data_IF_350219961369
#
_entry.id   IF_350219961369
#
_cell.length_a   1.000
_cell.length_b   1.000
_cell.length_c   1.000
_cell.angle_alpha   90.00
_cell.angle_beta   90.00
_cell.angle_gamma   90.00
#
_symmetry.space_group_name_H-M   'P 1'
#
loop_
_entity.id
_entity.type
_entity.pdbx_description
1 polymer ?
#
# COMPACT_ATOMS: atom_id res chain seq x y z
N UNK A 1 7.50 -13.87 -2.30
CA UNK A 1 8.00 -13.14 -3.59
C UNK A 1 8.96 -13.03 -4.06
N UNK A 2 9.87 -12.12 -3.42
CA UNK A 2 11.43 -12.30 -3.82
C UNK A 2 12.18 -13.55 -4.58
N UNK A 3 12.16 -14.69 -3.79
CA UNK A 3 12.37 -15.64 -4.76
C UNK A 3 12.13 -16.20 -6.29
N UNK A 4 10.61 -15.92 -6.30
CA UNK A 4 10.06 -15.88 -7.41
C UNK A 4 10.72 -15.05 -8.63
N UNK A 5 10.92 -13.95 -8.18
CA UNK A 5 12.12 -12.72 -8.80
C UNK A 5 13.39 -13.40 -9.07
N UNK A 6 13.78 -13.98 -8.35
CA UNK A 6 15.31 -14.62 -8.63
C UNK A 6 15.16 -15.73 -9.80
N UNK A 7 14.36 -16.66 -9.18
CA UNK A 7 14.03 -17.62 -10.63
C UNK A 7 13.77 -17.27 -11.91
N UNK A 8 12.89 -16.24 -11.83
CA UNK A 8 12.04 -15.70 -13.35
C UNK A 8 13.54 -14.89 -14.42
N UNK A 9 14.69 -14.36 -13.14
CA UNK A 9 16.21 -13.84 -14.19
C UNK A 9 15.33 -12.47 -15.13
N UNK A 10 14.33 -12.23 -14.75
CA UNK A 10 13.87 -10.99 -15.85
C UNK A 10 14.22 -9.82 -14.95
N UNK A 11 14.73 -8.81 -15.84
CA UNK A 11 15.19 -7.65 -15.03
C UNK A 11 13.36 -6.54 -15.18
N UNK A 12 12.72 -6.92 -16.47
CA UNK A 12 11.56 -6.24 -16.98
C UNK A 12 10.29 -6.44 -16.01
N UNK A 13 10.67 -7.57 -14.58
CA UNK A 13 9.72 -8.08 -13.61
C UNK A 13 10.02 -7.71 -12.68
N UNK A 14 8.92 -6.80 -11.19
CA UNK A 14 8.81 -6.43 -10.29
C UNK A 14 7.60 -6.49 -9.10
N UNK A 15 8.07 -6.31 -8.06
CA UNK A 15 7.46 -6.28 -7.31
C UNK A 15 6.18 -4.67 -7.06
N UNK A 16 4.53 -5.55 -7.46
CA UNK A 16 3.83 -4.82 -7.15
C UNK A 16 3.40 -4.34 -5.33
N UNK A 17 3.88 -3.20 -4.63
CA UNK A 17 3.31 -3.43 -3.37
C UNK A 17 2.24 -2.62 -2.47
N UNK A 18 1.35 -3.52 -2.92
CA UNK A 18 0.00 -3.06 -2.52
C UNK A 18 -0.10 -3.55 -0.30
N UNK A 19 -0.33 -2.02 -0.34
CA UNK A 19 -0.26 -2.12 1.78
C UNK A 19 -1.55 -3.04 2.36
N UNK A 20 -2.51 -2.98 1.32
CA UNK A 20 -3.83 -3.91 1.81
C UNK A 20 -3.42 -5.54 1.43
N UNK A 21 -2.87 -5.84 0.83
CA UNK A 21 -2.78 -7.61 0.55
C UNK A 21 -1.71 -7.79 1.32
N UNK A 22 -0.84 -7.07 1.57
CA UNK A 22 0.45 -7.22 2.84
C UNK A 22 0.38 -7.35 3.83
N UNK A 23 -0.16 -6.59 4.58
CA UNK A 23 -1.07 -6.06 6.18
C UNK A 23 -2.28 -7.07 5.79
N UNK A 24 -3.07 -7.60 5.46
CA UNK A 24 -3.93 -8.49 5.40
C UNK A 24 -3.21 -10.17 5.46
N UNK A 25 -1.95 -10.04 4.55
CA UNK A 25 -0.90 -11.21 5.15
C UNK A 25 -0.36 -11.46 6.23
N UNK A 26 -0.03 -10.12 6.71
CA UNK A 26 0.46 -10.54 8.22
C UNK A 26 1.59 -9.89 7.65
N UNK A 27 2.11 -9.35 6.58
CA UNK A 27 3.40 -8.77 6.88
C UNK A 27 3.73 -7.37 7.07
N UNK A 28 5.13 -7.24 7.88
CA UNK A 28 4.78 -6.07 8.94
C UNK A 28 5.88 -5.18 8.08
N UNK A 29 5.59 -4.28 8.73
CA UNK A 29 6.19 -2.71 7.65
C UNK A 29 8.03 -3.10 7.57
N UNK A 30 8.49 -3.50 8.70
CA UNK A 30 9.98 -3.93 8.91
C UNK A 30 10.33 -5.01 7.79
N UNK A 31 9.58 -5.80 7.00
CA UNK A 31 10.32 -6.93 6.23
C UNK A 31 10.24 -6.42 4.59
N UNK A 32 9.27 -5.09 4.47
CA UNK A 32 8.94 -4.25 3.29
C UNK A 32 10.67 -3.30 3.34
N UNK A 33 11.26 -2.64 5.08
CA UNK A 33 12.16 -2.17 5.04
C UNK A 33 13.69 -2.53 4.51
N UNK A 34 13.21 -4.01 4.59
CA UNK A 34 15.07 -4.56 4.08
C UNK A 34 14.48 -5.24 2.33
N UNK A 35 13.77 -4.49 1.96
CA UNK A 35 13.90 -5.13 0.36
C UNK A 35 14.73 -4.10 -0.72
N UNK A 36 15.17 -4.84 -1.57
CA UNK A 36 16.04 -3.25 -2.70
C UNK A 36 15.07 -2.92 -2.96
N UNK A 37 15.12 -1.17 -3.00
CA UNK A 37 13.91 -0.87 -3.57
C UNK A 37 13.75 -1.18 -5.32
N UNK A 38 15.34 -1.73 -6.13
CA UNK A 38 15.60 -1.71 -7.44
C UNK A 38 14.00 -2.85 -7.70
N UNK A 39 13.75 -3.90 -6.85
CA UNK A 39 12.71 -5.07 -7.29
C UNK A 39 11.12 -4.04 -6.93
N UNK A 40 10.92 -2.89 -6.72
CA UNK A 40 10.07 -2.50 -6.88
C UNK A 40 9.18 -1.68 -7.95
N UNK A 41 8.23 -1.82 -8.17
CA UNK A 41 8.13 -1.30 -9.52
C UNK A 41 6.88 -0.08 -9.66
N UNK A 42 5.93 -0.53 -8.16
CA UNK A 42 4.93 0.45 -8.19
C UNK A 42 4.26 -0.16 -6.22
N UNK A 43 3.49 1.08 -5.96
CA UNK A 43 3.10 1.04 -4.54
C UNK A 43 2.04 1.79 -4.82
N UNK A 44 0.57 0.86 -4.00
CA UNK A 44 -0.66 1.27 -4.33
C UNK A 44 -0.81 1.36 -2.37
N UNK A 45 -1.13 2.96 -1.96
CA UNK A 45 -1.69 3.09 -0.47
C UNK A 45 -2.93 2.76 -0.54
N UNK A 46 -3.55 1.78 -0.08
CA UNK A 46 -5.14 2.04 0.17
C UNK A 46 -4.95 1.39 2.02
N UNK A 47 -6.59 1.30 2.17
CA UNK A 47 -6.74 1.24 3.62
C UNK A 47 -7.61 0.35 3.59
N UNK A 48 -7.85 -0.09 5.17
CA UNK A 48 -8.08 -1.61 5.36
C UNK A 48 -8.84 -1.68 7.13
N UNK A 49 -10.29 -2.05 7.16
CA UNK A 49 -10.37 -2.42 8.71
C UNK A 49 -10.23 -3.76 8.68
N UNK A 50 -9.85 -4.39 10.35
CA UNK A 50 -9.61 -5.57 10.74
C UNK A 50 -8.26 -5.57 11.58
N UNK A 51 -7.49 -6.63 11.52
CA UNK A 51 -6.33 -7.08 12.04
C UNK A 51 -5.38 -7.46 10.96
N UNK A 52 -3.99 -7.68 11.10
CA UNK A 52 -2.93 -7.85 10.25
C UNK A 52 -3.01 -10.06 10.58
N UNK A 53 -3.21 -10.82 9.36
CA UNK A 53 -3.25 -11.82 9.19
C UNK A 53 -4.44 -12.98 9.34
N UNK A 54 -5.40 -11.86 9.89
CA UNK A 54 -6.92 -12.12 10.50
C UNK A 54 -7.73 -13.24 9.75
N UNK A 55 -7.56 -13.30 8.26
CA UNK A 55 -8.08 -13.90 7.63
C UNK A 55 -7.17 -15.00 6.36
N UNK A 56 -7.22 -15.93 5.98
CA UNK A 56 -6.85 -16.70 5.19
C UNK A 56 -7.34 -16.08 3.38
N UNK A 57 -8.24 -15.46 3.66
CA UNK A 57 -9.02 -14.84 2.67
C UNK A 57 -9.08 -12.96 2.83
N UNK A 58 -8.47 -12.42 2.48
CA UNK A 58 -8.89 -11.16 3.26
C UNK A 58 -10.11 -10.56 1.97
N UNK A 59 -11.00 -10.09 2.90
CA UNK A 59 -12.35 -9.49 2.61
C UNK A 59 -12.14 -8.17 1.94
N UNK A 60 -12.89 -8.35 0.70
CA UNK A 60 -12.81 -6.86 0.08
C UNK A 60 -13.53 -5.69 0.69
N UNK A 61 -14.71 -6.52 1.47
CA UNK A 61 -15.05 -5.58 2.04
C UNK A 61 -14.59 -4.64 3.28
N UNK A 62 -13.35 -4.92 3.54
CA UNK A 62 -12.71 -4.57 4.73
C UNK A 62 -12.42 -3.44 4.06
N UNK A 63 -11.83 -3.38 2.66
CA UNK A 63 -11.34 -1.80 1.99
C UNK A 63 -12.42 -0.87 2.12
N UNK A 64 -13.34 -1.06 2.13
CA UNK A 64 -14.66 -0.29 2.38
C UNK A 64 -14.27 1.16 3.12
N UNK A 65 -13.27 1.23 3.42
CA UNK A 65 -13.05 3.01 4.68
C UNK A 65 -12.68 3.52 3.83
N UNK A 66 -12.68 4.82 4.29
CA UNK A 66 -11.60 6.07 4.33
C UNK A 66 -10.59 6.06 3.82
N UNK A 67 -9.79 6.05 3.15
CA UNK A 67 -8.42 6.18 3.25
C UNK A 67 -7.36 6.66 4.33
N UNK A 68 -6.60 6.60 5.26
CA UNK A 68 -6.42 7.06 6.79
C UNK A 68 -7.35 6.95 7.63
N UNK A 69 -8.14 5.92 7.88
CA UNK A 69 -9.60 6.05 8.99
C UNK A 69 -9.44 4.53 8.96
N UNK A 70 -8.79 3.72 8.02
CA UNK A 70 -8.40 2.40 8.51
C UNK A 70 -7.87 1.79 9.86
N UNK A 71 -7.20 0.66 9.50
CA UNK A 71 -6.30 0.14 10.74
C UNK A 71 -4.91 -0.09 10.30
N UNK A 72 -4.88 0.43 9.04
CA UNK A 72 -3.65 -0.10 8.11
C UNK A 72 -2.62 1.33 8.91
N UNK A 73 -1.62 1.09 9.41
CA UNK A 73 -0.55 2.53 9.83
C UNK A 73 0.15 2.61 8.68
N UNK A 74 -0.48 3.37 7.94
CA UNK A 74 -0.02 3.45 6.60
C UNK A 74 1.07 4.64 6.47
N UNK A 75 1.56 5.56 7.30
CA UNK A 75 2.53 6.07 8.04
C UNK A 75 3.71 5.36 8.06
N UNK A 76 4.10 3.85 8.63
CA UNK A 76 5.16 3.10 8.78
C UNK A 76 5.21 2.86 7.63
N UNK A 77 4.30 2.14 6.73
CA UNK A 77 4.61 1.72 5.40
C UNK A 77 4.82 2.33 4.64
N UNK A 78 3.95 3.45 4.35
CA UNK A 78 5.28 4.52 3.38
C UNK A 78 6.58 4.99 4.22
N UNK A 79 7.02 4.92 5.36
CA UNK A 79 8.39 5.14 5.87
C UNK A 79 9.27 4.20 5.62
N UNK A 80 8.67 2.85 5.69
CA UNK A 80 9.15 1.41 5.37
C UNK A 80 9.60 1.04 3.66
N UNK A 81 8.86 1.08 2.91
CA UNK A 81 9.01 1.62 1.69
C UNK A 81 10.12 2.79 1.21
N UNK A 82 9.92 3.99 1.62
CA UNK A 82 11.13 5.37 1.44
C UNK A 82 12.63 4.48 1.87
N UNK A 83 12.38 3.67 3.18
CA UNK A 83 13.79 2.78 3.87
C UNK A 83 14.61 2.51 2.57
N UNK A 84 13.48 1.58 1.58
CA UNK A 84 14.18 0.49 0.41
C UNK A 84 15.00 1.26 -0.49
N UNK A 85 14.93 2.89 -0.39
CA UNK A 85 15.45 3.61 -1.98
C UNK A 85 14.40 3.16 -3.06
N UNK A 86 13.43 3.39 -3.01
CA UNK A 86 12.19 3.33 -3.84
C UNK A 86 11.54 5.11 -3.86
N UNK A 87 12.15 5.06 -5.62
CA UNK A 87 11.56 6.24 -6.20
C UNK A 87 10.52 6.32 -7.11
N UNK A 88 9.80 5.31 -7.09
CA UNK A 88 8.90 5.31 -8.68
C UNK A 88 7.93 5.46 -8.01
N UNK A 89 6.85 5.39 -8.65
CA UNK A 89 5.10 5.89 -8.99
C UNK A 89 5.11 5.06 -7.58
N UNK A 90 4.32 5.97 -7.03
CA UNK A 90 3.11 5.77 -6.08
C UNK A 90 1.97 6.28 -6.31
N UNK A 91 0.60 5.10 -5.75
CA UNK A 91 -0.32 5.43 -6.34
C UNK A 91 -1.48 5.46 -5.12
N UNK A 92 -2.67 5.93 -4.86
CA UNK A 92 -3.84 5.60 -3.53
C UNK A 92 -4.91 4.91 -4.65
N UNK A 93 -5.08 3.39 -4.11
CA UNK A 93 -6.37 2.75 -4.84
C UNK A 93 -7.30 3.25 -3.92
N UNK A 94 -8.21 3.40 -4.04
CA UNK A 94 -9.50 4.02 -3.40
C UNK A 94 -10.94 2.67 -3.57
N UNK A 95 -11.12 1.77 -3.02
CA UNK A 95 -11.84 0.86 -2.61
C UNK A 95 -13.05 1.29 -2.03
N UNK A 96 -13.14 2.36 -1.70
CA UNK A 96 -14.22 2.51 -0.76
C UNK A 96 -15.53 3.80 -1.41
N UNK A 97 -16.80 2.93 -1.50
CA UNK A 97 -17.74 4.13 -1.73
C UNK A 97 -18.32 5.43 -1.24
N UNK A 98 -18.10 5.79 -0.23
CA UNK A 98 -17.85 7.06 0.27
C UNK A 98 -16.67 8.03 -0.74
N UNK A 99 -15.39 7.59 -1.28
CA UNK A 99 -14.84 8.56 -1.89
C UNK A 99 -15.36 8.63 -3.25
N UNK A 100 -16.05 7.55 -3.56
CA UNK A 100 -16.68 7.57 -5.25
C UNK A 100 -17.91 8.20 -5.24
N UNK A 101 -18.33 8.57 -3.93
CA UNK A 101 -19.88 9.31 -4.22
C UNK A 101 -19.27 10.93 -4.12
N UNK A 102 -18.20 11.44 -3.48
CA UNK A 102 -17.72 12.94 -3.47
C UNK A 102 -17.33 12.96 -5.27
N UNK A 103 -17.49 14.37 -5.23
CA UNK A 103 -16.71 15.42 -5.98
C UNK A 103 -15.67 14.97 -6.58
N UNK A 104 -14.88 14.91 -7.42
CA UNK A 104 -13.21 14.36 -7.88
C UNK A 104 -12.37 15.19 -6.96
N UNK A 105 -13.05 16.75 -7.10
CA UNK A 105 -11.39 17.76 -6.67
C UNK A 105 -11.65 17.46 -5.22
N UNK A 106 -12.97 17.07 -4.17
CA UNK A 106 -13.01 16.79 -2.97
C UNK A 106 -12.27 15.89 -2.35
N UNK A 107 -12.04 14.81 -3.39
CA UNK A 107 -11.76 13.68 -3.07
C UNK A 107 -9.94 14.00 -3.46
N UNK A 108 -9.65 14.53 -4.46
CA UNK A 108 -8.28 14.83 -4.93
C UNK A 108 -7.34 16.05 -4.17
N UNK A 109 -8.52 16.69 -2.97
CA UNK A 109 -7.96 17.63 -2.08
C UNK A 109 -7.75 16.83 -1.25
N UNK A 110 -8.38 15.85 -0.56
CA UNK A 110 -8.41 15.17 0.84
C UNK A 110 -6.92 14.29 0.81
N UNK A 111 -7.22 13.28 -0.76
CA UNK A 111 -6.09 12.62 -0.31
C UNK A 111 -5.13 13.44 -0.76
N UNK A 112 -4.52 14.74 -1.29
CA UNK A 112 -2.88 15.26 -1.13
C UNK A 112 -2.70 15.96 -0.12
N UNK A 113 -3.68 16.13 0.85
CA UNK A 113 -3.73 16.27 2.52
C UNK A 113 -3.25 15.17 3.43
N UNK A 114 -3.46 14.15 2.89
CA UNK A 114 -3.36 12.50 3.19
C UNK A 114 -1.53 12.44 2.93
N UNK A 115 -1.64 12.21 1.61
CA UNK A 115 0.06 12.28 0.68
C UNK A 115 0.89 13.11 0.98
N UNK A 116 0.33 14.38 1.70
CA UNK A 116 1.66 15.04 2.17
C UNK A 116 1.59 15.25 3.53
N UNK A 117 0.84 14.31 4.13
CA UNK A 117 0.86 13.86 5.71
C UNK A 117 2.05 12.85 5.78
N UNK A 118 1.33 11.78 5.08
CA UNK A 118 2.44 10.02 4.91
C UNK A 118 4.19 10.30 4.87
N UNK A 119 4.24 11.91 3.52
CA UNK A 119 5.52 11.51 3.14
C UNK A 119 6.28 12.75 4.28
N UNK A 120 5.92 13.33 4.50
CA UNK A 120 6.99 14.28 6.07
C UNK A 120 7.30 13.79 7.19
#
# INVERSE_FOLDING_TARGET
>A
MVRILEEADQDTIGLAIDFWHLWSAGTEPDEIARLDGRLIRSVDICDGIGRPGDSARPDQLSRRVWIGAGSIPLKAWVDAVRATGYDGTWTCELWSPPHWELDPWTTNRDLRQLVNYLFL
#
